data_IF_192630737836
#
_entry.id   IF_192630737836
#
_cell.length_a   1.000
_cell.length_b   1.000
_cell.length_c   1.000
_cell.angle_alpha   90.00
_cell.angle_beta   90.00
_cell.angle_gamma   90.00
#
_symmetry.space_group_name_H-M   'P 1'
#
loop_
_entity.id
_entity.type
_entity.pdbx_description
1 polymer ?
#
# COMPACT_ATOMS: atom_id res chain seq x y z
N UNK A 1 3.89 26.22 -0.54
CA UNK A 1 3.59 24.67 -0.65
C UNK A 1 3.79 24.30 0.81
N UNK A 2 2.87 23.44 0.90
CA UNK A 2 2.07 22.43 2.05
C UNK A 2 3.76 21.43 1.89
N UNK A 3 3.96 20.79 3.03
CA UNK A 3 4.93 19.41 3.22
C UNK A 3 4.10 17.91 1.91
N UNK A 4 3.01 18.15 2.03
CA UNK A 4 1.88 17.39 1.51
C UNK A 4 1.67 17.84 -0.10
N UNK A 5 2.45 18.70 -0.57
CA UNK A 5 2.31 19.11 -1.84
C UNK A 5 3.41 18.54 -2.35
N UNK A 6 4.76 18.92 -1.55
CA UNK A 6 5.95 18.23 -1.82
C UNK A 6 6.03 16.50 -2.26
N UNK A 7 5.64 16.38 -0.85
CA UNK A 7 5.97 14.81 -1.11
C UNK A 7 5.22 13.97 -2.58
N UNK A 8 3.57 14.60 -2.86
CA UNK A 8 2.91 14.19 -4.19
C UNK A 8 3.71 14.35 -5.17
N UNK A 9 3.95 15.64 -5.72
CA UNK A 9 5.17 16.07 -6.77
C UNK A 9 6.24 14.97 -6.93
N UNK A 10 7.11 14.88 -5.82
CA UNK A 10 8.07 13.46 -5.89
C UNK A 10 7.56 12.28 -6.27
N UNK A 11 6.70 11.84 -5.72
CA UNK A 11 5.61 10.37 -6.19
C UNK A 11 5.43 10.40 -7.32
N UNK A 12 4.93 11.67 -8.27
CA UNK A 12 4.69 12.04 -9.13
C UNK A 12 5.52 11.73 -10.32
N UNK A 13 6.74 12.24 -10.01
CA UNK A 13 7.81 12.34 -10.42
C UNK A 13 8.60 11.04 -10.72
N UNK A 14 8.70 10.08 -9.91
CA UNK A 14 9.13 9.08 -9.68
C UNK A 14 8.50 8.04 -10.46
N UNK A 15 7.10 7.87 -10.63
CA UNK A 15 5.91 7.14 -11.17
C UNK A 15 5.88 7.45 -12.85
N UNK A 16 6.57 8.82 -13.06
CA UNK A 16 6.41 9.25 -14.75
C UNK A 16 7.36 8.77 -15.43
N UNK A 17 8.63 8.56 -14.11
CA UNK A 17 10.31 8.44 -15.05
C UNK A 17 10.57 6.72 -15.14
N UNK A 18 9.47 6.39 -14.16
CA UNK A 18 9.56 4.85 -15.19
C UNK A 18 9.06 4.21 -16.18
N UNK A 19 7.47 4.83 -16.27
CA UNK A 19 6.95 4.99 -17.49
C UNK A 19 7.40 5.31 -18.39
N UNK A 20 8.38 6.64 -18.89
CA UNK A 20 9.03 6.79 -19.86
C UNK A 20 10.16 5.69 -20.22
N UNK A 21 10.95 5.17 -19.12
CA UNK A 21 11.68 4.19 -19.04
C UNK A 21 11.43 3.29 -20.07
N UNK A 22 10.16 3.04 -19.56
CA UNK A 22 9.36 1.57 -20.75
C UNK A 22 8.85 2.23 -21.65
N UNK A 23 8.37 3.66 -21.97
CA UNK A 23 8.06 4.27 -23.37
C UNK A 23 9.53 3.91 -24.38
N UNK A 24 10.56 4.24 -23.80
CA UNK A 24 12.21 4.30 -24.74
C UNK A 24 12.12 2.51 -24.88
N UNK A 25 11.97 1.69 -23.66
CA UNK A 25 12.51 0.61 -24.23
C UNK A 25 11.32 -0.14 -25.40
N UNK A 26 10.32 0.35 -25.22
CA UNK A 26 9.36 -0.20 -25.77
C UNK A 26 9.52 0.35 -27.64
N UNK A 27 9.50 1.66 -27.41
CA UNK A 27 10.45 2.56 -28.74
C UNK A 27 11.35 1.39 -29.68
N UNK A 28 12.33 1.21 -28.64
CA UNK A 28 13.31 0.20 -29.29
C UNK A 28 13.15 -0.62 -29.70
N UNK A 29 12.67 -1.01 -29.02
CA UNK A 29 11.80 -3.21 -29.34
C UNK A 29 10.89 -2.69 -30.55
N UNK A 30 9.81 -1.65 -30.94
CA UNK A 30 9.44 -1.25 -31.76
C UNK A 30 10.29 -1.04 -33.34
N UNK A 31 11.45 -0.92 -32.85
CA UNK A 31 12.20 0.40 -34.27
C UNK A 31 12.81 -1.70 -34.55
N UNK A 32 13.04 -1.98 -33.80
CA UNK A 32 13.70 -3.58 -34.19
C UNK A 32 12.57 -4.42 -34.81
N UNK A 33 11.74 -4.37 -34.91
CA UNK A 33 10.44 -4.96 -35.06
C UNK A 33 9.82 -4.68 -36.62
N UNK A 34 9.91 -3.18 -36.68
CA UNK A 34 9.64 -2.41 -37.87
C UNK A 34 10.52 -2.91 -39.13
N UNK A 35 12.00 -2.66 -38.63
CA UNK A 35 13.12 -2.97 -39.35
C UNK A 35 13.06 -4.51 -39.68
N UNK A 36 12.54 -5.11 -38.88
CA UNK A 36 12.37 -6.62 -39.48
C UNK A 36 11.36 -6.92 -39.98
N UNK A 37 10.33 -6.29 -39.90
CA UNK A 37 8.81 -6.48 -40.95
C UNK A 37 9.26 -6.12 -42.20
N UNK A 38 10.06 -4.80 -42.37
CA UNK A 38 10.23 -3.58 -43.67
C UNK A 38 11.08 -4.75 -44.91
N UNK A 39 11.76 -5.80 -43.97
CA UNK A 39 12.55 -6.51 -44.85
C UNK A 39 11.82 -7.75 -45.61
N UNK A 40 11.13 -7.95 -44.62
CA UNK A 40 10.15 -9.28 -45.14
C UNK A 40 8.80 -8.69 -46.16
N UNK A 41 8.67 -8.01 -45.99
CA UNK A 41 7.37 -7.31 -46.56
C UNK A 41 7.79 -6.32 -48.12
N UNK A 42 8.50 -6.40 -48.51
CA UNK A 42 8.62 -5.83 -50.03
C UNK A 42 7.84 -4.38 -50.00
N UNK A 43 7.65 -3.30 -48.96
CA UNK A 43 6.79 -2.33 -49.11
C UNK A 43 7.80 -1.23 -49.50
N UNK A 44 7.02 -0.05 -50.40
CA UNK A 44 7.36 0.84 -50.17
C UNK A 44 8.34 1.88 -49.95
N UNK A 45 9.85 1.84 -50.44
CA UNK A 45 10.43 3.02 -49.80
C UNK A 45 9.88 4.61 -49.14
N UNK A 46 8.58 4.69 -49.77
CA UNK A 46 8.26 6.07 -49.83
C UNK A 46 7.00 6.00 -48.04
N UNK A 47 6.64 4.92 -47.83
CA UNK A 47 5.88 4.76 -46.20
C UNK A 47 7.00 4.71 -46.06
N UNK A 48 8.06 3.63 -45.81
CA UNK A 48 8.70 3.18 -44.74
C UNK A 48 9.52 4.27 -44.36
N UNK A 49 9.75 5.84 -45.38
CA UNK A 49 10.43 7.15 -45.21
C UNK A 49 9.34 7.94 -43.68
N UNK A 50 8.32 7.65 -44.45
CA UNK A 50 7.21 8.23 -43.59
C UNK A 50 6.77 7.56 -41.92
N UNK A 51 7.21 6.27 -41.85
CA UNK A 51 7.17 5.57 -40.73
C UNK A 51 8.30 6.07 -39.78
N UNK A 52 9.20 5.87 -40.07
CA UNK A 52 10.98 6.47 -39.97
C UNK A 52 10.35 7.76 -38.97
N UNK A 53 10.54 9.11 -40.24
CA UNK A 53 9.87 10.31 -39.83
C UNK A 53 9.04 10.63 -38.79
N UNK A 54 7.78 9.57 -38.73
CA UNK A 54 7.10 10.02 -37.62
C UNK A 54 7.75 9.28 -36.12
N UNK A 55 8.09 8.24 -36.01
CA UNK A 55 9.10 7.65 -35.12
C UNK A 55 9.97 8.59 -34.67
N UNK A 56 11.08 8.90 -35.74
CA UNK A 56 12.33 9.89 -35.22
C UNK A 56 11.28 11.25 -34.65
N UNK A 57 10.42 11.72 -34.88
CA UNK A 57 9.93 13.04 -34.18
C UNK A 57 9.22 12.56 -32.64
N UNK A 58 8.56 11.96 -32.55
CA UNK A 58 8.58 10.86 -31.07
C UNK A 58 9.55 10.65 -30.53
N UNK A 59 10.37 9.87 -30.74
CA UNK A 59 11.75 9.84 -30.08
C UNK A 59 12.53 10.93 -29.81
N UNK A 60 12.28 12.16 -30.33
CA UNK A 60 12.74 13.59 -30.20
C UNK A 60 12.03 14.28 -29.23
N UNK A 61 10.60 14.18 -29.08
CA UNK A 61 9.97 14.60 -28.16
C UNK A 61 10.06 13.52 -26.75
N UNK A 62 10.15 12.58 -26.83
CA UNK A 62 10.48 11.71 -25.68
C UNK A 62 11.47 12.17 -24.98
N UNK A 63 12.59 12.24 -25.65
CA UNK A 63 14.29 12.77 -25.40
C UNK A 63 13.68 14.20 -24.97
N UNK A 64 13.16 15.09 -25.36
CA UNK A 64 12.95 16.42 -24.42
C UNK A 64 12.31 16.09 -23.49
N UNK A 65 10.95 15.59 -23.30
CA UNK A 65 10.33 15.21 -21.51
C UNK A 65 11.53 14.43 -20.96
N UNK A 66 12.08 13.64 -21.45
CA UNK A 66 13.06 13.36 -20.61
C UNK A 66 14.00 14.00 -19.86
N UNK A 67 14.47 15.08 -20.89
CA UNK A 67 15.79 16.11 -20.47
C UNK A 67 14.92 16.81 -19.52
N UNK A 68 13.43 17.28 -19.42
CA UNK A 68 13.10 17.99 -18.63
C UNK A 68 12.47 18.01 -17.57
N UNK A 69 12.13 16.33 -17.28
CA UNK A 69 12.53 15.49 -16.10
C UNK A 69 13.55 15.31 -15.34
N UNK A 70 14.50 15.00 -15.96
CA UNK A 70 15.38 14.80 -15.46
C UNK A 70 16.18 16.39 -14.60
N UNK A 71 15.74 17.16 -15.12
CA UNK A 71 15.94 18.64 -14.66
C UNK A 71 14.91 19.17 -13.60
N UNK A 72 13.46 18.17 -13.55
CA UNK A 72 12.65 18.47 -12.14
C UNK A 72 13.41 17.89 -11.26
N UNK A 73 13.72 16.47 -11.59
CA UNK A 73 14.53 15.62 -10.69
C UNK A 73 15.65 16.21 -9.84
N UNK A 74 16.37 16.85 -10.61
CA UNK A 74 17.81 18.16 -9.95
C UNK A 74 17.34 18.72 -8.81
N UNK A 75 16.42 19.37 -9.59
CA UNK A 75 15.22 21.16 -8.70
C UNK A 75 14.31 20.17 -7.73
N UNK A 76 14.22 18.85 -7.43
CA UNK A 76 13.56 18.74 -5.95
C UNK A 76 14.70 18.03 -5.08
N UNK A 77 15.94 17.09 -5.75
CA UNK A 77 17.15 17.13 -4.65
C UNK A 77 17.97 18.35 -3.81
N UNK A 78 17.83 19.23 -5.45
CA UNK A 78 18.38 20.22 -4.39
C UNK A 78 17.54 21.36 -3.43
N UNK A 79 16.18 20.91 -3.52
CA UNK A 79 14.74 21.61 -2.45
C UNK A 79 15.17 20.58 -1.49
N UNK A 80 15.37 19.34 -1.30
CA UNK A 80 15.60 18.42 -0.49
C UNK A 80 17.15 18.33 0.00
N UNK A 81 17.88 18.95 -0.77
CA UNK A 81 18.98 19.41 -0.12
C UNK A 81 19.04 20.59 1.29
N UNK A 82 17.78 21.35 1.23
CA UNK A 82 17.40 22.57 1.61
C UNK A 82 16.63 22.03 3.00
N UNK A 83 16.05 20.68 3.28
CA UNK A 83 15.34 19.97 3.97
C UNK A 83 15.85 20.29 5.32
N UNK A 84 14.67 20.38 6.47
CA UNK A 84 15.44 20.31 8.07
C UNK A 84 16.29 19.25 8.04
N UNK A 85 16.62 18.95 9.32
CA UNK A 85 17.81 18.07 9.75
C UNK A 85 17.01 16.57 9.87
N UNK A 86 15.83 16.95 10.53
CA UNK A 86 15.12 15.90 10.28
C UNK A 86 14.50 15.06 9.02
N UNK A 87 14.37 15.90 8.29
CA UNK A 87 13.64 15.35 6.74
C UNK A 87 14.88 14.42 6.52
N UNK A 88 16.58 15.00 6.62
CA UNK A 88 17.30 14.25 5.62
C UNK A 88 17.45 12.96 6.49
N UNK A 89 17.16 12.84 7.65
CA UNK A 89 17.21 11.87 9.11
C UNK A 89 16.26 10.48 8.55
N UNK A 90 15.18 11.11 8.34
CA UNK A 90 14.03 10.22 7.88
C UNK A 90 14.56 9.42 5.92
N UNK A 91 15.06 10.58 5.48
CA UNK A 91 15.16 10.09 3.76
C UNK A 91 16.47 9.01 3.87
N UNK A 92 17.55 9.53 4.52
CA UNK A 92 18.38 8.34 5.15
C UNK A 92 18.35 6.76 5.51
N UNK A 93 17.55 6.87 6.70
CA UNK A 93 16.76 6.15 7.48
C UNK A 93 16.10 5.14 6.37
N UNK A 94 15.10 5.79 5.33
CA UNK A 94 14.56 4.71 4.39
C UNK A 94 15.52 4.32 3.70
N UNK A 95 16.51 4.97 3.02
CA UNK A 95 17.55 4.60 1.62
C UNK A 95 18.21 3.07 2.79
N UNK A 96 18.73 3.69 4.07
CA UNK A 96 19.28 2.36 4.57
C UNK A 96 18.33 1.00 4.86
N UNK A 97 16.75 1.57 5.04
CA UNK A 97 16.25 0.17 5.07
C UNK A 97 16.21 -0.88 3.74
N UNK A 98 15.79 0.17 2.87
CA UNK A 98 15.71 -0.52 1.60
C UNK A 98 17.00 -1.29 1.31
N UNK A 99 18.20 -1.37 1.37
CA UNK A 99 19.48 -1.44 1.17
C UNK A 99 19.48 -2.69 2.04
N UNK A 100 18.94 -2.83 3.18
CA UNK A 100 19.13 -4.39 4.10
C UNK A 100 17.90 -5.04 3.93
N UNK A 101 16.69 -4.78 3.20
CA UNK A 101 15.60 -5.66 3.01
C UNK A 101 16.19 -6.48 1.63
N UNK A 102 16.94 -5.57 0.67
CA UNK A 102 17.25 -5.92 -0.50
C UNK A 102 18.41 -6.81 -0.18
N UNK A 103 19.33 -6.68 0.75
CA UNK A 103 20.10 -7.95 0.95
C UNK A 103 19.87 -9.29 1.95
N UNK A 104 18.71 -8.92 2.56
CA UNK A 104 17.99 -10.13 3.45
C UNK A 104 17.24 -10.82 1.98
N UNK A 105 16.75 -9.93 1.42
CA UNK A 105 15.82 -10.62 0.47
C UNK A 105 16.67 -11.53 -0.64
N UNK A 106 18.35 -11.07 -1.08
CA UNK A 106 19.26 -12.16 -1.20
C UNK A 106 19.73 -13.29 -0.66
N UNK A 107 19.81 -12.76 0.57
CA UNK A 107 19.78 -14.00 1.43
C UNK A 107 18.77 -15.52 1.49
N UNK A 108 17.90 -14.98 1.47
CA UNK A 108 16.85 -15.97 1.51
C UNK A 108 16.92 -16.71 0.20
N UNK A 109 17.26 -16.12 -0.97
CA UNK A 109 17.27 -16.76 -2.76
C UNK A 109 18.82 -17.22 -2.38
N UNK A 110 19.42 -17.23 -1.75
CA UNK A 110 20.45 -18.20 -1.48
C UNK A 110 20.39 -19.25 -0.44
N UNK A 111 19.45 -19.27 -0.27
CA UNK A 111 18.82 -20.45 0.81
C UNK A 111 19.62 -20.23 2.65
N UNK A 112 20.05 -19.37 2.60
CA UNK A 112 20.78 -18.21 3.93
C UNK A 112 19.53 -18.15 4.76
N UNK A 113 18.24 -18.91 5.19
CA UNK A 113 17.01 -18.47 5.40
C UNK A 113 17.07 -17.57 6.94
N UNK A 114 17.81 -18.08 8.35
CA UNK A 114 17.90 -17.30 9.15
C UNK A 114 18.95 -16.26 9.17
N UNK A 115 19.93 -16.25 8.43
CA UNK A 115 20.59 -14.52 7.91
C UNK A 115 19.63 -14.17 7.37
N UNK A 116 18.56 -14.10 6.67
CA UNK A 116 18.01 -13.07 5.93
C UNK A 116 17.20 -12.48 7.03
N UNK A 117 16.49 -13.25 8.23
CA UNK A 117 15.90 -13.37 9.14
C UNK A 117 16.05 -12.19 9.79
N UNK A 118 17.56 -12.64 10.21
CA UNK A 118 18.37 -11.62 11.12
C UNK A 118 18.63 -10.66 10.69
N UNK A 119 18.75 -9.86 9.19
CA UNK A 119 18.66 -9.01 9.02
C UNK A 119 17.29 -7.99 8.45
N UNK A 120 16.05 -8.49 8.21
CA UNK A 120 15.09 -8.33 8.26
C UNK A 120 14.69 -7.92 9.79
N UNK A 121 15.12 -8.14 10.92
CA UNK A 121 14.82 -8.11 12.50
C UNK A 121 15.93 -6.75 12.73
N UNK A 122 16.84 -6.83 12.16
CA UNK A 122 17.71 -5.40 12.06
C UNK A 122 17.08 -4.39 12.15
N UNK A 123 16.93 -4.80 10.30
CA UNK A 123 16.32 -3.62 9.50
C UNK A 123 15.09 -3.03 10.46
N UNK A 124 14.07 -3.62 11.00
CA UNK A 124 12.94 -3.05 11.91
C UNK A 124 13.19 -2.46 13.07
N UNK A 125 14.35 -3.08 13.96
CA UNK A 125 14.59 -2.36 15.27
C UNK A 125 15.50 -1.03 14.69
N UNK A 126 16.01 -1.11 13.61
CA UNK A 126 16.82 0.19 13.41
C UNK A 126 15.73 1.41 12.99
N UNK A 127 14.92 0.90 12.32
CA UNK A 127 13.76 1.85 12.00
C UNK A 127 13.04 2.57 13.33
N UNK A 128 12.46 1.64 13.86
CA UNK A 128 12.16 1.80 15.19
C UNK A 128 12.83 2.68 16.34
N UNK A 129 14.03 3.32 16.34
CA UNK A 129 14.66 4.15 17.14
C UNK A 129 15.07 4.86 16.13
N UNK A 130 15.14 4.99 14.87
CA UNK A 130 15.00 6.33 13.91
C UNK A 130 13.59 7.39 13.50
N UNK A 131 12.60 6.51 13.16
CA UNK A 131 11.56 6.94 13.17
C UNK A 131 10.41 7.04 13.86
N UNK A 132 10.84 6.43 15.13
CA UNK A 132 9.12 5.89 16.25
C UNK A 132 8.90 4.19 15.46
N UNK A 133 8.51 3.89 16.60
CA UNK A 133 7.56 2.54 16.54
C UNK A 133 6.37 2.67 15.54
N UNK A 134 6.25 1.93 15.16
CA UNK A 134 4.67 1.66 14.22
C UNK A 134 5.07 3.00 12.92
N UNK A 135 6.16 2.96 12.41
CA UNK A 135 6.45 4.34 11.18
C UNK A 135 5.93 2.82 9.83
N UNK A 136 5.96 3.71 8.67
CA UNK A 136 4.96 3.63 7.79
C UNK A 136 6.51 2.17 7.31
N UNK A 137 7.64 2.66 7.24
CA UNK A 137 8.67 2.04 6.34
C UNK A 137 9.14 0.56 7.50
N UNK A 138 8.65 0.76 8.94
CA UNK A 138 8.98 -0.34 9.80
C UNK A 138 7.54 -1.52 9.66
N UNK A 139 6.46 -0.49 9.32
CA UNK A 139 4.94 -1.64 8.98
C UNK A 139 5.44 -2.66 7.85
N UNK A 140 5.79 -2.07 6.95
CA UNK A 140 6.82 -2.37 5.80
C UNK A 140 7.61 -3.76 5.88
N UNK A 141 8.66 -3.54 6.53
CA UNK A 141 9.62 -4.64 6.82
C UNK A 141 8.85 -5.71 7.83
N UNK A 142 7.57 -5.24 8.49
CA UNK A 142 6.87 -6.84 8.98
C UNK A 142 6.09 -7.38 7.94
N UNK A 143 5.76 -6.79 7.02
CA UNK A 143 5.12 -7.24 6.24
C UNK A 143 5.90 -8.41 5.65
N UNK A 144 6.65 -7.98 5.16
CA UNK A 144 7.93 -8.97 4.40
C UNK A 144 8.37 -10.02 5.22
N UNK A 145 8.71 -9.99 6.54
CA UNK A 145 8.37 -10.65 7.43
C UNK A 145 7.83 -11.47 7.77
N UNK A 146 6.03 -11.18 7.94
CA UNK A 146 5.02 -11.99 7.89
C UNK A 146 5.07 -12.88 6.36
N UNK A 147 5.77 -12.55 5.42
CA UNK A 147 5.45 -13.57 3.91
C UNK A 147 6.54 -14.21 4.07
N UNK A 148 7.56 -13.75 4.62
CA UNK A 148 9.16 -14.26 4.69
C UNK A 148 8.15 -16.21 5.33
N UNK A 149 7.60 -15.61 6.55
CA UNK A 149 7.29 -16.82 7.78
C UNK A 149 6.56 -18.00 7.03
N UNK A 150 5.58 -17.79 5.55
CA UNK A 150 4.80 -18.82 4.75
C UNK A 150 5.57 -19.63 4.24
N UNK A 151 7.17 -19.70 3.91
CA UNK A 151 7.82 -20.29 3.83
C UNK A 151 9.14 -20.67 5.05
N UNK A 152 9.03 -19.99 5.70
CA UNK A 152 10.29 -19.98 7.07
C UNK A 152 9.70 -19.62 8.38
N UNK A 153 8.90 -20.70 8.74
CA UNK A 153 7.72 -20.44 9.87
C UNK A 153 8.92 -19.64 11.62
N UNK A 154 9.91 -19.66 11.45
CA UNK A 154 10.58 -19.13 12.62
C UNK A 154 10.46 -17.33 12.43
N UNK A 155 10.02 -17.21 11.59
CA UNK A 155 9.48 -15.72 10.78
C UNK A 155 8.58 -15.54 11.62
N UNK A 156 7.37 -16.49 11.53
CA UNK A 156 6.41 -16.50 12.64
C UNK A 156 6.74 -15.57 14.15
N UNK A 157 7.53 -17.17 14.17
CA UNK A 157 7.78 -16.78 15.79
C UNK A 157 8.40 -15.57 16.04
N UNK A 158 9.38 -15.28 15.23
CA UNK A 158 10.25 -13.52 15.66
C UNK A 158 9.16 -12.37 15.80
N UNK A 159 8.37 -12.60 14.53
CA UNK A 159 6.35 -11.76 14.95
C UNK A 159 6.62 -12.10 16.27
N UNK A 160 5.75 -13.01 16.66
CA UNK A 160 5.43 -12.95 18.03
C UNK A 160 6.25 -12.86 19.12
N UNK A 161 7.06 -12.78 19.03
CA UNK A 161 7.90 -12.20 19.93
C UNK A 161 8.53 -10.64 19.92
N UNK A 162 8.21 -10.05 18.87
CA UNK A 162 8.27 -8.67 18.74
C UNK A 162 6.60 -8.22 19.44
N UNK A 163 6.03 -8.56 19.02
CA UNK A 163 4.28 -7.93 19.75
C UNK A 163 4.84 -8.80 21.31
N UNK A 164 4.78 -9.36 21.48
CA UNK A 164 4.63 -10.03 23.15
C UNK A 164 5.65 -8.62 23.82
N UNK A 165 7.26 -8.68 23.27
CA UNK A 165 7.70 -7.45 23.95
C UNK A 165 7.20 -5.88 23.90
N UNK A 166 6.55 -5.68 22.46
CA UNK A 166 6.04 -4.17 22.98
C UNK A 166 4.70 -4.57 23.95
N UNK A 167 4.02 -5.84 24.26
CA UNK A 167 2.73 -5.92 25.08
C UNK A 167 4.00 -5.73 26.54
N UNK A 168 4.97 -5.98 26.44
CA UNK A 168 5.35 -5.64 27.54
C UNK A 168 6.02 -4.47 27.92
N UNK A 169 6.71 -3.92 27.45
CA UNK A 169 6.75 -2.23 26.96
C UNK A 169 5.20 -1.40 27.61
N UNK A 170 4.87 -1.77 26.92
CA UNK A 170 2.90 -1.32 27.25
C UNK A 170 2.20 -1.36 28.28
N UNK A 171 2.43 -2.82 29.06
CA UNK A 171 2.73 -2.39 30.22
C UNK A 171 3.27 -1.53 31.63
N UNK A 172 4.36 -1.42 30.92
CA UNK A 172 5.49 -1.21 31.79
C UNK A 172 5.03 0.74 31.63
N UNK A 173 4.73 0.98 30.57
CA UNK A 173 4.72 2.52 29.86
C UNK A 173 2.95 2.65 29.31
N UNK A 174 1.80 2.87 30.61
CA UNK A 174 0.30 2.85 29.87
C UNK A 174 -0.14 3.85 28.86
N UNK A 175 -0.47 3.78 27.99
CA UNK A 175 -0.98 4.84 27.20
C UNK A 175 0.16 5.38 25.99
N UNK A 176 1.04 4.62 25.06
CA UNK A 176 1.98 4.79 24.63
C UNK A 176 1.39 4.73 23.11
N UNK A 177 0.91 5.49 22.85
CA UNK A 177 0.14 4.91 20.94
C UNK A 177 0.86 4.72 20.18
N UNK A 178 1.99 4.60 19.62
CA UNK A 178 2.79 3.90 18.64
C UNK A 178 3.08 2.87 19.22
N UNK A 179 3.03 1.87 20.40
CA UNK A 179 2.96 0.71 21.23
C UNK A 179 1.84 -0.12 20.89
N UNK A 180 0.47 0.69 20.55
CA UNK A 180 -0.55 -0.11 21.09
C UNK A 180 -0.92 0.00 19.26
N UNK A 181 -0.22 0.81 18.27
CA UNK A 181 -0.52 0.97 17.15
C UNK A 181 0.58 -0.57 16.51
N UNK A 182 2.09 -0.66 16.83
CA UNK A 182 2.50 -1.49 16.79
C UNK A 182 2.18 -2.92 17.46
N UNK A 183 1.65 -3.54 17.70
CA UNK A 183 0.97 -4.82 18.46
C UNK A 183 -0.44 -4.81 18.07
N UNK A 184 -1.28 -3.68 17.31
CA UNK A 184 -2.32 -3.87 16.21
C UNK A 184 -1.86 -4.43 15.06
N UNK A 185 -1.10 -3.91 14.86
CA UNK A 185 -0.10 -4.32 13.16
C UNK A 185 0.03 -5.66 13.43
N UNK A 186 0.90 -5.81 14.27
CA UNK A 186 1.76 -7.52 14.38
C UNK A 186 0.66 -8.49 14.84
N UNK A 187 -0.51 -8.06 15.52
CA UNK A 187 -1.30 -8.78 15.44
C UNK A 187 -2.12 -9.55 14.44
N UNK A 188 -2.55 -8.34 13.10
CA UNK A 188 -2.99 -8.36 11.84
C UNK A 188 -2.27 -9.29 10.96
N UNK A 189 -0.99 -9.11 11.02
CA UNK A 189 -0.14 -9.60 10.29
C UNK A 189 0.37 -11.52 10.70
N UNK A 190 0.20 -11.25 12.56
CA UNK A 190 -0.03 -13.20 12.63
C UNK A 190 -1.77 -13.54 12.26
N UNK A 191 -1.89 -13.47 12.15
CA UNK A 191 -3.69 -13.32 11.75
C UNK A 191 -4.60 -13.45 13.34
N UNK A 192 -3.84 -12.94 14.28
CA UNK A 192 -4.21 -12.97 15.61
C UNK A 192 -5.14 -11.61 15.96
N UNK A 193 -5.64 -11.03 14.83
CA UNK A 193 -6.95 -9.92 15.25
C UNK A 193 -7.44 -9.67 16.30
N UNK A 194 -8.30 -11.40 17.43
CA UNK A 194 -9.26 -11.45 17.99
C UNK A 194 -7.91 -10.81 19.11
N UNK A 195 -6.60 -10.35 19.32
CA UNK A 195 -5.47 -10.38 20.49
C UNK A 195 -6.05 -8.75 20.52
N UNK A 196 -5.75 -7.91 19.12
CA UNK A 196 -6.55 -6.38 19.29
C UNK A 196 -7.68 -6.21 19.66
N UNK A 197 -8.81 -6.54 19.49
CA UNK A 197 -9.75 -6.81 20.00
C UNK A 197 -9.92 -6.96 21.63
N UNK A 198 -9.48 -7.82 22.17
CA UNK A 198 -9.07 -8.12 23.90
C UNK A 198 -8.36 -6.82 24.26
N UNK A 199 -7.57 -6.63 23.57
CA UNK A 199 -6.61 -4.78 23.92
C UNK A 199 -7.87 -3.81 24.12
N UNK A 200 -8.19 -3.78 22.49
CA UNK A 200 -9.07 -2.82 22.57
C UNK A 200 -10.69 -2.55 23.57
N UNK A 201 -10.66 -3.94 24.29
CA UNK A 201 -11.87 -4.12 25.19
C UNK A 201 -11.28 -3.72 26.78
N UNK A 202 -9.76 -3.73 26.78
CA UNK A 202 -9.00 -2.99 28.03
C UNK A 202 -9.08 -1.49 28.58
N UNK A 203 -9.22 -0.90 27.35
CA UNK A 203 -9.36 0.40 27.04
C UNK A 203 -10.61 1.26 27.80
N UNK A 204 -10.37 1.93 28.13
CA UNK A 204 -11.32 3.47 28.29
C UNK A 204 -12.41 3.41 27.40
N UNK A 205 -13.55 3.84 26.96
CA UNK A 205 -14.69 4.09 25.87
C UNK A 205 -14.19 5.52 25.56
N UNK A 206 -13.58 6.57 25.84
CA UNK A 206 -13.09 7.62 25.54
C UNK A 206 -11.82 7.67 25.08
N UNK A 207 -11.08 6.52 25.43
CA UNK A 207 -9.50 6.48 25.05
C UNK A 207 -9.08 6.50 23.64
N UNK A 208 -8.32 7.49 22.90
CA UNK A 208 -8.22 7.97 21.55
C UNK A 208 -7.45 6.30 20.93
N UNK A 209 -6.67 5.80 21.73
CA UNK A 209 -6.13 4.56 21.16
C UNK A 209 -7.35 3.13 20.63
N UNK A 210 -8.46 3.31 21.39
CA UNK A 210 -9.56 2.66 20.60
C UNK A 210 -9.78 2.72 19.23
N UNK A 211 -9.33 4.49 18.81
CA UNK A 211 -9.64 4.47 17.17
C UNK A 211 -8.46 3.70 16.51
N UNK A 212 -7.35 3.88 16.98
CA UNK A 212 -6.43 2.99 16.54
C UNK A 212 -6.50 1.61 16.02
N UNK A 213 -6.63 0.74 17.29
CA UNK A 213 -7.10 -0.43 17.08
C UNK A 213 -8.04 -0.69 16.15
N UNK A 214 -9.35 0.08 16.41
CA UNK A 214 -10.65 -0.06 15.42
C UNK A 214 -10.27 0.07 13.74
N UNK A 215 -9.17 1.09 13.50
CA UNK A 215 -8.66 1.19 12.10
C UNK A 215 -8.02 0.12 11.94
N UNK A 216 -6.92 -0.43 12.64
CA UNK A 216 -6.25 -1.53 12.36
C UNK A 216 -6.84 -2.90 12.37
N UNK A 217 -7.24 -3.62 13.47
CA UNK A 217 -7.90 -4.58 13.85
C UNK A 217 -9.29 -4.54 12.91
N UNK A 218 -9.74 -3.71 11.98
CA UNK A 218 -11.42 -3.75 11.73
C UNK A 218 -11.94 -4.98 11.24
N UNK A 219 -11.04 -5.85 10.19
CA UNK A 219 -11.49 -6.87 9.54
C UNK A 219 -11.70 -8.00 10.82
N UNK A 220 -11.45 -7.89 11.67
CA UNK A 220 -11.31 -8.68 12.90
C UNK A 220 -12.60 -8.36 13.59
N UNK A 221 -13.21 -6.99 13.67
CA UNK A 221 -14.26 -6.33 14.20
C UNK A 221 -15.32 -6.69 13.68
N UNK A 222 -15.11 -7.08 11.86
CA UNK A 222 -16.06 -6.90 11.09
C UNK A 222 -16.86 -8.76 11.36
N UNK A 223 -15.40 -9.43 11.10
CA UNK A 223 -15.68 -10.99 11.58
C UNK A 223 -16.50 -11.09 12.42
N UNK A 224 -16.45 -10.83 13.51
CA UNK A 224 -16.71 -10.94 15.23
C UNK A 224 -18.23 -10.28 15.02
N UNK A 225 -18.78 -9.13 13.81
CA UNK A 225 -20.08 -8.62 13.85
C UNK A 225 -19.89 -7.88 14.93
N UNK A 226 -18.66 -6.91 15.37
CA UNK A 226 -18.97 -5.97 15.98
C UNK A 226 -18.72 -4.39 15.23
N UNK A 227 -19.74 -3.75 14.79
CA UNK A 227 -19.82 -3.11 13.37
C UNK A 227 -19.97 -2.27 14.14
N UNK A 228 -20.11 -1.55 15.16
CA UNK A 228 -20.48 -0.46 15.88
C UNK A 228 -18.95 0.44 16.35
N UNK A 229 -17.66 -1.34 17.19
CA UNK A 229 -16.37 -0.80 16.84
C UNK A 229 -15.75 -0.89 15.77
N UNK A 230 -16.08 -1.46 15.27
CA UNK A 230 -15.14 -1.37 13.73
C UNK A 230 -15.63 0.05 12.99
N UNK A 231 -16.45 0.98 13.41
CA UNK A 231 -16.42 2.17 12.76
C UNK A 231 -16.16 3.37 13.86
N UNK A 232 -15.83 2.93 15.25
CA UNK A 232 -14.90 4.05 15.52
C UNK A 232 -13.57 4.75 15.15
N UNK A 233 -13.25 5.56 15.09
CA UNK A 233 -12.39 6.30 14.46
C UNK A 233 -12.23 6.26 13.04
N UNK A 234 -13.33 6.38 12.19
CA UNK A 234 -14.14 6.19 10.57
C UNK A 234 -15.00 7.08 10.63
N UNK A 235 -15.45 7.90 9.60
CA UNK A 235 -16.29 8.61 9.36
C UNK A 235 -16.72 8.53 7.82
N UNK A 236 -17.73 8.32 7.35
CA UNK A 236 -18.38 8.29 6.35
C UNK A 236 -17.50 9.21 5.12
N UNK A 237 -17.58 10.24 4.95
CA UNK A 237 -16.57 11.46 4.21
C UNK A 237 -15.20 10.30 4.28
N UNK A 238 -14.55 9.80 5.22
CA UNK A 238 -12.96 9.15 5.11
C UNK A 238 -13.02 7.79 4.57
N UNK A 239 -14.21 7.13 3.88
CA UNK A 239 -14.83 5.86 3.55
C UNK A 239 -15.07 6.06 1.94
N UNK A 240 -15.55 7.29 1.92
CA UNK A 240 -16.13 7.86 0.10
C UNK A 240 -14.46 8.17 0.03
N UNK A 241 -13.85 9.27 0.82
CA UNK A 241 -12.78 9.73 0.20
C UNK A 241 -11.52 8.29 -0.09
N UNK A 242 -11.37 7.36 0.69
CA UNK A 242 -10.78 6.08 0.86
C UNK A 242 -11.26 5.35 -0.65
N UNK A 243 -12.36 5.32 -1.00
CA UNK A 243 -13.01 4.59 -2.75
C UNK A 243 -12.57 5.98 -3.52
N UNK A 244 -12.25 7.06 -3.40
CA UNK A 244 -12.16 7.76 -4.49
C UNK A 244 -10.75 8.32 -5.16
N UNK A 245 -9.79 7.65 -4.27
CA UNK A 245 -8.74 7.25 -3.99
C UNK A 245 -8.18 6.23 -4.83
N UNK A 246 -8.98 5.12 -4.40
CA UNK A 246 -9.14 3.77 -5.12
C UNK A 246 -9.07 3.55 -6.58
N UNK A 247 -10.04 4.68 -6.44
CA UNK A 247 -10.96 4.09 -8.19
C UNK A 247 -9.85 4.83 -9.10
N UNK A 248 -9.19 6.18 -8.31
CA UNK A 248 -8.47 7.12 -9.58
C UNK A 248 -6.83 6.67 -9.56
N UNK A 249 -6.44 5.85 -8.24
CA UNK A 249 -5.60 4.91 -8.13
C UNK A 249 -5.37 3.78 -9.56
N UNK A 250 -6.72 3.00 -9.55
CA UNK A 250 -7.13 1.93 -10.45
C UNK A 250 -6.65 2.47 -12.04
N UNK A 251 -7.00 4.07 -11.94
CA UNK A 251 -7.15 4.12 -13.44
C UNK A 251 -5.52 4.54 -14.29
N UNK A 252 -4.64 4.46 -13.55
CA UNK A 252 -3.48 4.73 -13.37
C UNK A 252 -2.62 3.41 -13.82
N UNK A 253 -2.71 2.10 -13.16
CA UNK A 253 -2.46 0.53 -13.36
C UNK A 253 -2.48 0.37 -14.59
N UNK A 254 -1.91 -0.89 -14.98
CA UNK A 254 -2.68 -2.06 -15.99
C UNK A 254 -1.63 -3.62 -15.69
N UNK A 255 -2.25 -4.15 -16.42
CA UNK A 255 -2.06 -5.67 -16.14
C UNK A 255 -2.45 -6.54 -14.55
N UNK A 256 -1.63 -6.90 -14.17
CA UNK A 256 -1.78 -7.56 -12.94
C UNK A 256 -1.91 -6.27 -11.98
N UNK A 257 -1.56 -5.31 -11.53
CA UNK A 257 -1.47 -4.51 -11.00
C UNK A 257 -2.94 -3.60 -11.17
N UNK A 258 -3.67 -3.93 -11.79
CA UNK A 258 -4.97 -3.19 -11.96
C UNK A 258 -5.62 -4.25 -11.50
N UNK A 259 -5.84 -5.73 -11.75
CA UNK A 259 -6.48 -6.47 -10.77
C UNK A 259 -6.87 -6.67 -9.31
N UNK A 260 -5.47 -6.65 -9.21
CA UNK A 260 -4.91 -6.11 -7.40
C UNK A 260 -5.32 -4.71 -6.68
N UNK A 261 -5.39 -4.20 -7.53
CA UNK A 261 -6.00 -2.75 -7.15
C UNK A 261 -7.43 -2.55 -7.19
N UNK A 262 -8.21 -3.22 -8.38
CA UNK A 262 -9.53 -3.07 -8.47
C UNK A 262 -10.16 -3.94 -6.95
N UNK A 263 -9.37 -5.42 -7.02
CA UNK A 263 -10.00 -6.46 -5.66
C UNK A 263 -9.39 -5.56 -4.55
N UNK A 264 -8.84 -4.89 -4.28
CA UNK A 264 -8.69 -4.15 -3.15
C UNK A 264 -9.27 -2.86 -2.61
N UNK A 265 -9.78 -2.21 -3.63
CA UNK A 265 -11.04 -1.34 -3.75
C UNK A 265 -12.51 -1.73 -3.39
N UNK A 266 -12.65 -3.15 -4.10
CA UNK A 266 -13.91 -3.86 -4.19
C UNK A 266 -13.76 -4.22 -2.88
N UNK A 267 -13.01 -4.96 -1.81
CA UNK A 267 -12.77 -5.74 -0.76
C UNK A 267 -13.42 -4.61 0.51
N UNK A 268 -12.36 -3.32 0.13
CA UNK A 268 -12.31 -2.15 1.44
C UNK A 268 -13.67 -1.33 1.49
N UNK A 269 -14.57 -1.59 -0.07
CA UNK A 269 -15.60 -0.71 -0.27
C UNK A 269 -16.74 -1.79 0.63
N UNK A 270 -16.69 -2.86 -0.20
CA UNK A 270 -17.88 -3.93 0.78
C UNK A 270 -17.30 -3.99 2.18
N UNK A 271 -16.36 -3.68 2.94
CA UNK A 271 -16.33 -3.72 4.35
C UNK A 271 -17.06 -2.74 4.87
N UNK A 272 -17.05 -1.65 3.95
CA UNK A 272 -17.29 -0.30 4.37
C UNK A 272 -18.95 -0.61 4.94
N UNK A 273 -19.78 -0.89 3.69
CA UNK A 273 -20.79 -1.40 3.02
C UNK A 273 -21.33 -2.09 4.35
N UNK A 274 -20.89 -3.53 4.62
CA UNK A 274 -21.16 -4.02 5.64
C UNK A 274 -21.02 -3.66 7.09
N UNK A 275 -20.41 -2.86 7.49
CA UNK A 275 -20.42 -1.61 8.97
C UNK A 275 -21.15 -1.14 8.82
N UNK A 276 -21.59 -0.17 7.74
CA UNK A 276 -22.51 0.96 7.52
C UNK A 276 -23.77 0.00 7.76
N UNK A 277 -24.03 -1.09 7.27
CA UNK A 277 -25.59 -1.41 7.62
C UNK A 277 -25.66 -1.94 8.69
N UNK A 278 -24.22 -2.88 9.02
CA UNK A 278 -24.85 -3.41 10.57
C UNK A 278 -24.60 -2.55 12.14
N UNK A 279 -24.24 -1.17 11.65
CA UNK A 279 -25.25 0.15 12.63
C UNK A 279 -25.79 0.67 12.46
N UNK A 280 -26.86 -0.04 11.34
CA UNK A 280 -28.39 1.10 10.21
C UNK A 280 -28.37 1.97 10.26
N UNK A 281 -26.82 2.03 9.23
CA UNK A 281 -26.97 3.31 8.90
C UNK A 281 -26.90 3.63 7.01
N UNK A 282 -27.99 2.79 6.90
CA UNK A 282 -28.07 2.23 6.02
C UNK A 282 -28.42 3.47 4.42
N UNK A 283 -28.61 4.35 4.66
CA UNK A 283 -28.08 5.38 3.94
C UNK A 283 -26.76 5.67 3.07
N UNK A 284 -25.99 5.89 4.09
CA UNK A 284 -24.80 6.38 3.93
C UNK A 284 -24.22 4.48 3.58
N UNK A 285 -24.47 3.57 3.80
CA UNK A 285 -24.38 1.85 3.00
C UNK A 285 -24.70 2.38 1.04
N UNK A 286 -25.78 2.72 1.53
CA UNK A 286 -27.08 2.84 -0.04
C UNK A 286 -25.89 3.50 -1.24
N UNK A 287 -25.64 4.73 -0.63
CA UNK A 287 -24.68 5.78 -1.73
C UNK A 287 -22.69 4.72 -1.90
N UNK A 288 -22.68 4.40 -0.97
CA UNK A 288 -21.24 3.38 -1.31
C UNK A 288 -21.75 2.50 -2.29
N UNK A 289 -22.66 1.79 -1.82
CA UNK A 289 -23.27 0.58 -2.85
C UNK A 289 -23.34 1.08 -4.42
N UNK A 290 -23.99 2.56 -4.38
CA UNK A 290 -24.24 2.85 -5.81
C UNK A 290 -22.85 3.64 -6.17
N UNK A 291 -22.03 4.23 -5.92
CA UNK A 291 -20.89 4.78 -6.04
C UNK A 291 -19.93 3.53 -6.81
N UNK A 292 -19.88 1.81 -5.29
CA UNK A 292 -19.06 0.86 -6.04
C UNK A 292 -19.75 0.46 -7.31
N UNK A 293 -20.90 0.42 -7.32
CA UNK A 293 -21.54 -0.63 -8.61
C UNK A 293 -21.23 0.37 -10.36
N UNK A 294 -21.29 1.62 -10.12
CA UNK A 294 -20.45 2.50 -10.79
C UNK A 294 -19.51 2.69 -11.59
N UNK A 295 -18.06 1.84 -10.42
CA UNK A 295 -16.97 1.53 -10.49
C UNK A 295 -17.11 0.16 -11.12
N UNK A 296 -17.63 -0.86 -10.22
CA UNK A 296 -17.75 -2.20 -11.02
C UNK A 296 -18.76 -2.71 -10.97
N UNK A 297 -19.91 -2.95 -12.10
CA UNK A 297 -21.13 -3.21 -11.89
C UNK A 297 -21.31 -4.67 -12.25
N UNK A 298 -20.39 -5.66 -12.41
CA UNK A 298 -20.13 -7.04 -12.87
C UNK A 298 -21.54 -7.59 -11.73
N UNK A 299 -21.73 -8.46 -12.65
CA UNK A 299 -22.59 -9.84 -11.48
C UNK A 299 -21.74 -10.25 -10.41
N UNK A 300 -20.48 -10.65 -10.35
CA UNK A 300 -20.06 -10.79 -8.98
C UNK A 300 -19.43 -10.03 -7.87
N UNK A 301 -19.60 -8.88 -8.68
CA UNK A 301 -19.71 -7.42 -7.30
C UNK A 301 -21.11 -7.29 -6.90
N UNK A 302 -22.33 -7.38 -7.40
CA UNK A 302 -23.26 -7.53 -7.41
C UNK A 302 -24.18 -8.26 -6.39
N UNK A 303 -23.32 -9.96 -6.41
CA UNK A 303 -23.41 -10.91 -5.39
C UNK A 303 -22.97 -10.84 -4.22
N UNK A 304 -21.34 -10.11 -4.25
CA UNK A 304 -20.83 -9.71 -2.66
C UNK A 304 -21.49 -8.96 -2.31
N UNK A 305 -21.92 -8.09 -2.95
CA UNK A 305 -22.38 -6.74 -1.88
C UNK A 305 -23.81 -7.41 -1.22
N UNK A 306 -24.66 -8.34 -1.64
CA UNK A 306 -26.07 -8.59 -1.21
C UNK A 306 -25.49 -9.67 -0.15
N UNK A 307 -24.07 -10.54 -0.18
CA UNK A 307 -23.99 -11.33 0.94
C UNK A 307 -23.77 -10.50 1.73
N UNK A 308 -22.38 -9.25 1.58
CA UNK A 308 -22.10 -8.61 2.79
C UNK A 308 -23.47 -7.91 3.54
N UNK A 309 -24.30 -7.22 2.77
CA UNK A 309 -25.58 -6.92 3.33
C UNK A 309 -26.62 -7.64 4.21
N UNK A 310 -26.98 -9.15 3.40
CA UNK A 310 -27.23 -10.10 4.69
C UNK A 310 -26.47 -10.52 5.93
N UNK A 311 -25.42 -10.62 5.38
CA UNK A 311 -24.76 -10.90 6.97
C UNK A 311 -24.22 -9.59 8.12
N UNK A 312 -24.26 -9.06 7.87
CA UNK A 312 -24.64 -7.82 8.43
C UNK A 312 -25.90 -7.41 9.21
N UNK A 313 -27.13 -7.72 8.46
CA UNK A 313 -28.47 -8.12 9.04
C UNK A 313 -28.90 -9.02 9.89
N UNK A 314 -27.59 -10.37 9.81
CA UNK A 314 -27.52 -11.32 11.02
C UNK A 314 -27.40 -10.93 12.34
N UNK A 315 -27.77 -11.52 13.25
CA UNK A 315 -27.87 -11.40 14.77
C UNK A 315 -26.29 -11.54 14.81
N UNK A 316 -25.38 -11.00 16.08
CA UNK A 316 -23.93 -11.41 16.08
C UNK A 316 -24.06 -12.75 16.58
N UNK A 317 -23.02 -13.78 16.01
CA UNK A 317 -22.66 -14.87 16.63
C UNK A 317 -21.40 -14.53 18.24
N UNK A 318 -22.80 -15.45 18.71
CA UNK A 318 -21.93 -15.71 20.56
C UNK A 318 -21.02 -15.97 20.53
#
# INVERSE_FOLDING_TARGET
MSKLQLGLAAAVVVAMSAGLVWEVCKNVQLRTEIAKQATAAGASTTELKRKVAALSQRAAAAEADAAALQKALQAVKSAQSTASPRSRVLTDAKEQADAAMARASKLAVEGKLQEALDEYLKCYRDLAGKQGEGSVDQQRVMLVIANFGTTYPPAVAALRELRDTAMQKLKASPGTEELVSEIALLNERLGEGRASMALYDTLPPDDIQRGTLAMIARSSFVESRRYADALVGTSFGSMMNELDIGIRTSTWQTGQSLVNMRDYVIKGTLTNIEVLTGVGKLEEARVLTEKLLAYDGSEATRALIKQHVERASQPPTP
#
